data_IF_114783502103
#
_entry.id   IF_114783502103
#
_cell.length_a   1.000
_cell.length_b   1.000
_cell.length_c   1.000
_cell.angle_alpha   90.00
_cell.angle_beta   90.00
_cell.angle_gamma   90.00
#
_symmetry.space_group_name_H-M   'P 1'
#
loop_
_entity.id
_entity.type
_entity.pdbx_description
1 polymer ?
#
# COMPACT_ATOMS: atom_id res chain seq x y z
N UNK A 1 8.70 -4.05 -6.73
CA UNK A 1 7.58 -3.37 -5.72
C UNK A 1 7.09 -4.17 -5.33
N UNK A 2 7.67 -4.73 -4.11
CA UNK A 2 7.35 -5.73 -3.07
C UNK A 2 6.15 -5.55 -2.25
N UNK A 3 4.63 -4.94 -3.13
CA UNK A 3 4.29 -4.35 -2.07
C UNK A 3 3.19 -5.20 -1.31
N UNK A 4 3.37 -6.32 -0.63
CA UNK A 4 2.09 -7.26 -0.25
C UNK A 4 2.81 -7.27 1.32
N UNK A 5 2.88 -6.09 2.03
CA UNK A 5 2.84 -6.01 3.59
C UNK A 5 1.75 -6.65 4.29
N UNK A 6 1.55 -7.02 5.65
CA UNK A 6 0.47 -7.06 6.79
C UNK A 6 0.25 -5.79 6.92
N UNK A 7 -0.96 -5.48 7.17
CA UNK A 7 -1.07 -4.36 7.40
C UNK A 7 -1.38 -4.30 8.85
N UNK A 8 -2.07 -3.71 9.50
CA UNK A 8 -1.95 -3.53 11.29
C UNK A 8 -2.93 -4.64 11.87
N UNK A 9 -3.51 -5.13 10.89
CA UNK A 9 -4.36 -6.31 11.59
C UNK A 9 -3.46 -7.39 11.34
N UNK A 10 -2.68 -7.70 10.73
CA UNK A 10 -1.89 -8.86 10.77
C UNK A 10 -2.22 -9.48 9.43
N UNK A 11 -3.37 -9.30 8.26
CA UNK A 11 -3.86 -9.04 7.24
C UNK A 11 -3.07 -8.76 5.80
N UNK A 12 -2.51 -9.67 5.38
CA UNK A 12 -1.72 -9.67 3.15
C UNK A 12 -2.59 -8.25 3.43
N UNK A 13 -1.98 -7.34 2.73
CA UNK A 13 -2.24 -5.67 2.10
C UNK A 13 -1.53 -5.17 0.77
N UNK A 14 -2.19 -4.52 0.13
CA UNK A 14 -1.28 -4.08 -1.17
C UNK A 14 -0.39 -2.92 -0.74
N UNK A 15 -0.08 -2.47 0.69
CA UNK A 15 0.61 -1.82 1.16
C UNK A 15 0.65 -1.58 3.07
N UNK A 16 1.79 -1.11 3.52
CA UNK A 16 1.05 -0.97 4.92
C UNK A 16 0.92 0.67 4.88
N UNK A 17 -0.66 0.63 5.59
CA UNK A 17 -1.00 2.34 6.03
C UNK A 17 -0.85 2.81 7.17
N UNK A 18 -0.60 2.15 8.17
CA UNK A 18 -0.27 2.46 9.39
C UNK A 18 0.45 3.78 9.95
N UNK A 19 2.03 3.54 9.01
CA UNK A 19 2.92 4.42 8.72
C UNK A 19 2.51 5.51 7.99
N UNK A 20 1.45 5.82 7.37
CA UNK A 20 0.95 7.09 6.70
C UNK A 20 -0.59 7.41 7.64
N UNK A 21 0.27 9.05 7.89
CA UNK A 21 -0.56 10.02 8.36
C UNK A 21 -1.81 10.55 7.40
N UNK A 22 -2.51 8.95 7.17
CA UNK A 22 -3.63 9.42 6.23
C UNK A 22 -5.22 10.11 6.72
N UNK A 23 -5.49 10.88 6.05
CA UNK A 23 -7.18 11.86 6.43
C UNK A 23 -8.18 10.37 6.43
N UNK A 24 -9.03 10.14 7.02
CA UNK A 24 -10.18 9.45 7.38
C UNK A 24 -10.61 8.88 5.93
N UNK A 25 -10.98 9.80 4.88
CA UNK A 25 -11.46 10.26 3.36
C UNK A 25 -9.98 9.36 2.69
N UNK A 26 -9.08 9.74 2.43
CA UNK A 26 -7.81 8.60 1.57
C UNK A 26 -7.75 7.42 2.35
N UNK A 27 -7.69 7.18 3.61
CA UNK A 27 -7.48 5.87 4.53
C UNK A 27 -8.81 5.27 3.82
N UNK A 28 -9.84 5.49 3.61
CA UNK A 28 -11.33 4.50 3.10
C UNK A 28 -10.92 4.20 1.88
N UNK A 29 -10.64 5.00 0.75
CA UNK A 29 -10.17 5.11 -0.49
C UNK A 29 -9.05 4.22 -0.59
N UNK A 30 -8.18 3.90 0.06
CA UNK A 30 -6.89 3.27 0.15
C UNK A 30 -7.66 1.86 0.87
N UNK A 31 -7.73 1.13 1.52
CA UNK A 31 -8.66 0.34 1.88
C UNK A 31 -9.56 -0.22 1.49
N UNK A 32 -10.19 0.54 0.43
CA UNK A 32 -11.34 -0.39 -0.43
C UNK A 32 -10.64 -0.96 -1.86
N UNK A 33 -9.16 -0.14 -2.14
CA UNK A 33 -8.43 -0.63 -3.23
C UNK A 33 -7.50 -1.46 -2.60
N UNK A 34 -7.16 -1.73 -1.51
CA UNK A 34 -6.00 -2.58 -0.79
C UNK A 34 -6.58 -3.72 -0.87
N UNK A 35 -8.16 -4.25 -0.69
CA UNK A 35 -9.29 -5.07 -0.57
C UNK A 35 -9.10 -5.51 -2.05
N UNK A 36 -9.28 -4.81 -3.16
CA UNK A 36 -9.52 -4.98 -4.54
C UNK A 36 -8.07 -5.89 -5.06
N UNK A 37 -6.65 -5.13 -4.51
CA UNK A 37 -6.06 -5.55 -4.58
C UNK A 37 -4.84 -7.27 -4.43
N UNK A 38 -5.46 -7.22 -2.82
CA UNK A 38 -5.49 -8.53 -2.25
C UNK A 38 -6.37 -9.59 -3.15
N UNK A 39 -7.50 -9.14 -3.39
CA UNK A 39 -8.37 -10.12 -4.66
C UNK A 39 -7.77 -10.72 -5.66
N UNK A 40 -7.41 -9.32 -6.76
CA UNK A 40 -6.56 -10.31 -7.33
C UNK A 40 -5.10 -10.71 -7.39
N UNK A 41 -4.61 -10.81 -5.95
CA UNK A 41 -3.93 -11.79 -5.46
C UNK A 41 -2.40 -10.97 -5.69
N UNK A 42 -2.25 -9.48 -5.47
CA UNK A 42 -1.37 -8.70 -4.94
C UNK A 42 -0.23 -8.41 -6.33
N UNK A 43 -0.82 -9.13 -7.49
CA UNK A 43 0.47 -9.03 -8.35
C UNK A 43 0.78 -7.62 -8.99
N UNK A 44 1.62 -7.87 -10.14
CA UNK A 44 2.58 -6.65 -10.20
C UNK A 44 1.83 -5.50 -10.69
N UNK A 45 1.27 -5.99 -11.48
CA UNK A 45 -0.32 -5.11 -12.37
C UNK A 45 -1.43 -4.57 -11.26
N UNK A 46 -1.70 -5.36 -10.24
CA UNK A 46 -2.89 -4.92 -9.22
C UNK A 46 -1.90 -3.78 -8.19
N UNK A 47 -0.54 -3.86 -8.33
CA UNK A 47 0.26 -2.82 -7.06
C UNK A 47 0.27 -1.60 -7.82
N UNK A 48 0.21 -1.81 -9.47
CA UNK A 48 0.56 -0.43 -10.07
C UNK A 48 -0.55 0.03 -10.11
N UNK A 49 -1.65 -0.35 -10.76
CA UNK A 49 -3.28 -0.20 -9.93
C UNK A 49 -3.43 0.82 -9.58
N UNK A 50 -3.14 0.38 -7.89
CA UNK A 50 -3.20 0.61 -6.61
C UNK A 50 -2.52 1.44 -6.44
N UNK A 51 -1.01 1.54 -6.78
CA UNK A 51 -0.45 2.52 -6.78
C UNK A 51 -0.69 3.90 -7.43
N UNK A 52 -1.46 3.72 -8.83
CA UNK A 52 -1.79 5.11 -9.58
C UNK A 52 -2.62 5.72 -8.78
N UNK A 53 -3.82 4.81 -8.37
CA UNK A 53 -4.94 5.39 -7.43
C UNK A 53 -4.54 6.04 -6.40
N UNK A 54 -3.97 5.59 -5.77
CA UNK A 54 -3.59 6.16 -4.26
C UNK A 54 -2.58 7.74 -4.98
N UNK A 55 -1.43 7.34 -5.72
CA UNK A 55 -1.20 8.75 -6.26
C UNK A 55 -1.88 10.27 -6.32
N UNK A 56 -2.87 9.58 -7.24
CA UNK A 56 -4.20 10.47 -7.40
C UNK A 56 -4.84 11.31 -6.23
N UNK A 57 -4.80 10.69 -4.78
CA UNK A 57 -5.70 10.94 -3.90
C UNK A 57 -4.52 11.37 -2.45
N UNK A 58 -3.21 11.10 -3.09
CA UNK A 58 -2.72 11.41 -1.71
C UNK A 58 -1.57 12.21 -2.28
N UNK A 59 -1.60 13.17 -1.09
CA UNK A 59 0.01 13.93 -1.32
C UNK A 59 1.09 13.34 -1.87
N UNK A 60 2.10 14.07 -2.56
CA UNK A 60 3.30 14.06 -2.62
C UNK A 60 4.35 13.30 -1.53
N UNK A 61 4.09 13.91 -0.26
CA UNK A 61 5.03 13.03 0.58
C UNK A 61 4.21 11.68 1.18
N UNK A 62 2.81 11.97 1.83
CA UNK A 62 2.30 9.81 1.84
C UNK A 62 2.18 9.04 1.02
N UNK A 63 2.57 9.35 -0.49
CA UNK A 63 2.75 8.83 -1.45
C UNK A 63 4.19 8.30 -1.79
N UNK A 64 5.33 8.75 -1.65
CA UNK A 64 6.21 8.39 -1.12
C UNK A 64 6.79 7.61 0.18
N UNK A 65 6.06 8.46 1.09
CA UNK A 65 5.69 6.54 2.12
C UNK A 65 5.30 5.69 1.80
N UNK A 66 4.43 5.97 0.43
CA UNK A 66 3.38 4.50 0.40
C UNK A 66 4.71 3.67 -0.56
N UNK A 67 4.51 4.19 -1.00
CA UNK A 67 6.02 3.70 -2.26
C UNK A 67 7.34 3.37 -1.56
N UNK A 68 7.46 3.91 -0.30
CA UNK A 68 8.56 3.30 0.35
C UNK A 68 8.36 2.29 1.06
N UNK A 69 7.30 2.28 2.38
CA UNK A 69 6.86 0.88 2.30
C UNK A 69 6.72 -0.23 1.44
N UNK A 70 6.41 0.17 0.13
CA UNK A 70 5.92 -1.42 -0.74
C UNK A 70 7.91 -1.42 -1.26
N UNK A 71 9.00 -0.47 -1.19
CA UNK A 71 9.77 -1.07 -1.30
C UNK A 71 10.61 -1.83 -0.30
N UNK A 72 10.66 -1.40 1.06
CA UNK A 72 10.76 -1.48 2.23
C UNK A 72 10.89 -3.40 2.09
N UNK A 73 9.80 -4.03 1.60
CA UNK A 73 9.63 -5.09 1.63
C UNK A 73 10.54 -6.06 1.00
N UNK A 74 11.40 -5.44 0.49
CA UNK A 74 12.35 -5.96 -0.35
C UNK A 74 13.97 -5.86 0.44
N UNK A 75 13.57 -4.81 1.90
CA UNK A 75 14.98 -4.75 2.53
C UNK A 75 14.73 -5.75 4.19
N UNK A 76 13.91 -6.10 4.21
CA UNK A 76 13.73 -7.16 5.27
C UNK A 76 13.56 -8.80 5.21
N UNK A 77 14.62 -9.53 4.36
CA UNK A 77 15.51 -10.78 4.86
C UNK A 77 16.41 -10.04 5.32
N UNK A 78 17.04 -10.51 6.30
CA UNK A 78 18.07 -10.64 7.29
C UNK A 78 17.82 -9.48 8.54
N UNK A 79 17.32 -9.91 9.50
CA UNK A 79 17.96 -11.70 9.94
C UNK A 79 16.88 -11.98 11.25
#
# INVERSE_FOLDING_TARGET
MACCAKNASNQKSCANLASLNLTADQKSKIEAWQSECMKVGCTKESRQAFLKKAEGILSKDQYAKLKAECNKSVKKTEA
#
